data_IF_712485425057
#
_entry.id   IF_712485425057
#
_cell.length_a   1.000
_cell.length_b   1.000
_cell.length_c   1.000
_cell.angle_alpha   90.00
_cell.angle_beta   90.00
_cell.angle_gamma   90.00
#
_symmetry.space_group_name_H-M   'P 1'
#
loop_
_entity.id
_entity.type
_entity.pdbx_description
1 polymer ?
#
# COMPACT_ATOMS: atom_id res chain seq x y z
N UNK A 1 42.61 11.00 -29.31
CA UNK A 1 41.89 11.15 -29.72
C UNK A 1 41.02 10.96 -28.16
N UNK A 2 40.55 11.33 -26.82
CA UNK A 2 40.05 10.56 -26.33
C UNK A 2 39.14 11.49 -26.93
N UNK A 3 37.62 10.00 -26.68
CA UNK A 3 36.28 10.25 -26.27
C UNK A 3 35.98 9.78 -25.60
N UNK A 4 35.30 11.16 -24.88
CA UNK A 4 34.93 11.71 -23.77
C UNK A 4 33.25 11.23 -24.06
N UNK A 5 32.42 10.16 -23.31
CA UNK A 5 31.49 9.50 -23.54
C UNK A 5 29.92 10.75 -23.20
N UNK A 6 29.21 11.24 -23.68
CA UNK A 6 28.03 11.74 -23.78
C UNK A 6 26.51 11.77 -23.84
N UNK A 7 26.39 11.82 -22.32
CA UNK A 7 25.15 11.06 -21.87
C UNK A 7 24.08 12.29 -21.26
N UNK A 8 24.22 13.69 -21.87
CA UNK A 8 23.64 14.83 -21.65
C UNK A 8 22.18 14.76 -22.14
N UNK A 9 21.48 15.21 -21.04
CA UNK A 9 19.82 15.27 -21.36
C UNK A 9 18.86 13.98 -21.31
N UNK A 10 20.15 13.26 -21.02
CA UNK A 10 19.07 11.64 -21.49
C UNK A 10 18.66 11.31 -19.67
N UNK A 11 17.42 10.84 -19.28
CA UNK A 11 17.36 10.33 -18.09
C UNK A 11 17.63 9.92 -17.20
N UNK A 12 18.13 9.74 -15.87
CA UNK A 12 19.18 8.68 -15.35
C UNK A 12 18.06 8.37 -13.67
N UNK A 13 18.22 7.91 -13.38
CA UNK A 13 17.38 7.54 -12.15
C UNK A 13 18.56 7.23 -10.99
N UNK A 14 18.50 7.95 -9.73
CA UNK A 14 19.05 7.65 -8.59
C UNK A 14 18.93 6.30 -7.93
N UNK A 15 19.99 5.22 -7.97
CA UNK A 15 19.87 4.09 -7.39
C UNK A 15 19.74 3.65 -5.87
N UNK A 16 19.54 4.76 -5.16
CA UNK A 16 18.93 4.50 -3.56
C UNK A 16 17.14 5.33 -3.63
N UNK A 17 17.57 6.41 -4.19
CA UNK A 17 15.88 6.82 -4.09
C UNK A 17 14.78 6.55 -5.38
N UNK A 18 15.60 6.36 -6.35
CA UNK A 18 14.58 6.08 -7.78
C UNK A 18 14.28 7.44 -8.02
N UNK A 19 14.72 8.29 -8.22
CA UNK A 19 13.83 9.67 -8.21
C UNK A 19 14.68 9.74 -9.59
N UNK A 20 13.97 10.18 -10.73
CA UNK A 20 14.17 10.62 -11.54
C UNK A 20 14.84 12.17 -11.90
N UNK A 21 16.25 12.28 -12.93
CA UNK A 21 16.99 13.14 -13.22
C UNK A 21 17.53 13.24 -14.45
N UNK A 22 17.75 15.08 -15.06
CA UNK A 22 18.29 14.63 -16.45
C UNK A 22 19.43 14.78 -15.56
N UNK A 23 20.74 13.97 -16.73
CA UNK A 23 22.39 14.21 -16.88
C UNK A 23 22.55 15.55 -17.54
N UNK A 24 23.18 16.42 -16.85
CA UNK A 24 23.84 17.72 -17.14
C UNK A 24 25.14 17.75 -17.75
N UNK A 25 26.12 17.16 -16.86
CA UNK A 25 27.26 17.24 -17.25
C UNK A 25 27.68 16.56 -18.53
N UNK A 26 29.18 16.34 -18.92
CA UNK A 26 29.74 15.74 -19.95
C UNK A 26 30.47 14.35 -19.21
N UNK A 27 30.96 13.62 -19.73
CA UNK A 27 31.55 12.47 -18.98
C UNK A 27 30.56 11.30 -18.61
N UNK A 28 31.01 10.22 -18.17
CA UNK A 28 30.00 9.10 -17.63
C UNK A 28 29.15 9.43 -16.57
N UNK A 29 28.47 8.29 -16.64
CA UNK A 29 27.12 8.49 -16.09
C UNK A 29 27.64 8.66 -14.48
N UNK A 30 27.30 9.44 -13.75
CA UNK A 30 27.66 8.89 -11.81
C UNK A 30 27.08 7.73 -11.76
N UNK A 31 28.14 7.25 -10.49
CA UNK A 31 27.78 6.24 -10.19
C UNK A 31 26.95 5.96 -9.63
N UNK A 32 25.87 6.64 -8.46
CA UNK A 32 24.58 6.81 -7.85
C UNK A 32 23.58 7.17 -8.64
N UNK A 33 24.07 6.40 -10.11
CA UNK A 33 22.76 7.19 -11.34
C UNK A 33 22.90 5.60 -12.42
N UNK A 34 21.60 5.15 -12.88
CA UNK A 34 21.40 4.33 -13.43
C UNK A 34 20.44 4.69 -14.79
N UNK A 35 20.35 4.89 -16.11
CA UNK A 35 19.53 5.00 -17.19
C UNK A 35 18.35 3.32 -17.42
N UNK A 36 18.57 3.04 -16.26
CA UNK A 36 17.47 1.83 -16.52
C UNK A 36 16.28 2.30 -15.27
N UNK A 37 15.16 2.45 -15.26
CA UNK A 37 14.02 2.76 -15.06
C UNK A 37 13.56 1.91 -13.94
N UNK A 38 13.33 1.96 -12.79
CA UNK A 38 12.33 1.13 -12.16
C UNK A 38 11.68 0.71 -11.96
N UNK A 39 11.03 -0.58 -11.79
CA UNK A 39 9.66 -0.98 -12.17
C UNK A 39 8.68 -0.94 -10.89
N UNK A 40 8.70 -1.30 -10.15
CA UNK A 40 8.16 -0.65 -9.01
C UNK A 40 8.88 0.14 -8.05
N UNK A 41 8.18 0.35 -6.81
CA UNK A 41 8.59 1.38 -5.78
C UNK A 41 9.40 0.41 -4.46
N UNK A 42 9.43 -0.74 -4.94
CA UNK A 42 10.02 -1.32 -3.61
C UNK A 42 11.57 -2.41 -4.05
N UNK A 43 11.54 -1.89 -5.68
CA UNK A 43 13.09 -2.16 -6.66
C UNK A 43 13.88 -1.18 -5.98
N UNK A 44 15.04 -2.61 -5.88
CA UNK A 44 16.71 -2.63 -5.31
C UNK A 44 17.31 -2.40 -6.31
N UNK A 45 18.41 -1.86 -6.34
CA UNK A 45 19.73 -1.75 -7.18
C UNK A 45 20.40 -2.93 -6.75
N UNK A 46 20.91 -3.72 -7.38
CA UNK A 46 21.97 -4.61 -7.73
C UNK A 46 23.29 -4.38 -7.97
N UNK A 47 23.47 -3.14 -8.33
CA UNK A 47 24.71 -2.96 -9.01
C UNK A 47 24.73 -2.84 -10.94
N UNK A 48 23.89 -4.14 -11.35
CA UNK A 48 23.82 -3.84 -12.79
C UNK A 48 22.13 -3.65 -12.97
N UNK A 49 21.01 -4.18 -12.08
CA UNK A 49 19.88 -3.86 -12.78
C UNK A 49 18.80 -3.73 -11.29
N UNK A 50 17.80 -3.31 -11.12
CA UNK A 50 16.45 -3.28 -10.86
C UNK A 50 16.18 -4.90 -10.38
N UNK A 51 15.76 -5.14 -9.04
CA UNK A 51 15.33 -6.65 -8.48
C UNK A 51 14.34 -6.03 -7.74
N UNK A 52 13.27 -6.52 -7.34
CA UNK A 52 12.00 -6.18 -6.82
C UNK A 52 12.71 -6.74 -5.18
N UNK A 53 12.65 -6.17 -4.16
CA UNK A 53 12.70 -6.41 -2.81
C UNK A 53 11.30 -7.47 -2.54
N UNK A 54 11.41 -8.16 -2.26
CA UNK A 54 10.39 -9.16 -1.39
C UNK A 54 9.56 -9.02 -0.16
N UNK A 55 11.07 -8.88 0.58
CA UNK A 55 10.68 -8.45 1.94
C UNK A 55 10.17 -6.99 2.24
N UNK A 56 10.61 -6.41 1.51
CA UNK A 56 9.75 -4.72 1.36
C UNK A 56 8.43 -4.59 0.44
N UNK A 57 8.10 -5.12 -0.36
CA UNK A 57 6.81 -5.96 -0.91
C UNK A 57 6.23 -6.47 0.05
N UNK A 58 6.61 -7.38 0.47
CA UNK A 58 5.36 -8.07 1.57
C UNK A 58 5.06 -7.25 2.57
N UNK A 59 6.30 -6.38 3.67
CA UNK A 59 6.03 -5.60 4.56
C UNK A 59 5.09 -4.57 4.35
N UNK A 60 5.38 -4.02 3.37
CA UNK A 60 4.37 -3.04 2.83
C UNK A 60 2.72 -3.33 2.39
N UNK A 61 2.64 -4.84 1.99
CA UNK A 61 1.42 -5.18 2.05
C UNK A 61 1.19 -5.59 3.16
N UNK A 62 1.80 -5.85 3.79
CA UNK A 62 1.51 -6.16 5.80
C UNK A 62 1.00 -4.78 6.19
N UNK A 63 1.08 -3.35 5.76
CA UNK A 63 1.16 -2.32 6.17
C UNK A 63 -0.30 -1.61 5.79
N UNK A 64 -0.76 -2.10 4.23
CA UNK A 64 -1.54 -1.72 3.91
C UNK A 64 -2.84 -2.56 4.76
N UNK A 65 -2.22 -3.81 4.64
CA UNK A 65 -3.90 -4.46 5.16
C UNK A 65 -4.08 -4.01 6.78
N UNK A 66 -2.95 -3.62 7.76
CA UNK A 66 -3.21 -2.99 8.47
C UNK A 66 -4.02 -1.98 9.11
N UNK A 67 -3.62 -1.01 7.88
CA UNK A 67 -4.27 0.39 7.33
C UNK A 67 -5.88 0.07 7.07
N UNK A 68 -6.32 -0.99 6.24
CA UNK A 68 -7.67 -1.38 5.57
C UNK A 68 -8.02 -1.73 7.24
N UNK A 69 -7.75 -2.61 7.62
CA UNK A 69 -8.30 -3.56 8.77
C UNK A 69 -8.92 -2.10 9.92
N UNK A 70 -7.95 -1.06 10.16
CA UNK A 70 -8.08 -0.43 10.92
C UNK A 70 -9.68 0.84 10.74
N UNK A 71 -8.90 1.03 9.41
CA UNK A 71 -10.54 2.30 8.58
C UNK A 71 -11.81 0.81 8.51
N UNK A 72 -11.98 0.13 8.19
CA UNK A 72 -13.40 -0.76 8.13
C UNK A 72 -13.88 -1.22 9.46
N UNK A 73 -12.99 -1.58 10.56
CA UNK A 73 -13.41 -1.54 12.19
C UNK A 73 -13.69 -0.06 12.70
N UNK A 74 -13.42 1.53 11.96
CA UNK A 74 -13.88 2.64 12.39
C UNK A 74 -15.18 2.59 11.80
N UNK A 75 -14.95 2.14 10.66
CA UNK A 75 -16.50 2.46 9.50
C UNK A 75 -17.57 1.62 10.10
N UNK A 76 -17.47 0.48 10.49
CA UNK A 76 -18.05 -0.62 10.84
C UNK A 76 -18.54 0.13 12.52
N UNK A 77 -17.74 0.77 13.33
CA UNK A 77 -18.34 1.31 14.62
C UNK A 77 -19.19 2.04 14.17
N UNK A 78 -18.91 3.40 13.65
CA UNK A 78 -19.20 4.63 13.20
C UNK A 78 -21.19 3.78 12.73
N UNK A 79 -21.51 3.14 12.21
CA UNK A 79 -22.60 2.71 11.65
C UNK A 79 -23.29 2.00 12.82
N UNK A 80 -22.52 1.15 13.73
CA UNK A 80 -22.93 0.30 14.97
C UNK A 80 -23.35 0.85 16.33
N UNK A 81 -22.69 2.27 15.57
CA UNK A 81 -23.27 3.90 17.25
C UNK A 81 -24.80 4.31 16.10
N UNK A 82 -24.84 4.74 15.08
CA UNK A 82 -25.72 4.72 14.53
C UNK A 82 -27.23 4.66 14.86
N UNK A 83 -27.04 2.92 14.57
CA UNK A 83 -27.80 1.90 14.97
C UNK A 83 -28.02 1.68 16.21
N UNK A 84 -27.43 1.66 17.05
CA UNK A 84 -27.64 1.84 18.82
C UNK A 84 -28.82 2.50 18.73
N UNK A 85 -28.39 4.41 18.14
CA UNK A 85 -29.61 5.53 18.75
C UNK A 85 -30.53 4.74 17.89
N UNK A 86 -30.59 4.60 16.85
CA UNK A 86 -32.24 4.20 16.27
C UNK A 86 -32.76 3.34 17.38
N UNK A 87 -31.98 2.14 17.43
CA UNK A 87 -33.00 0.92 18.24
C UNK A 87 -33.33 1.25 19.58
N UNK A 88 -32.57 2.65 20.62
CA UNK A 88 -32.99 3.01 21.35
C UNK A 88 -34.10 4.26 21.23
N UNK A 89 -34.40 4.41 19.71
CA UNK A 89 -35.26 5.38 19.68
C UNK A 89 -36.80 4.82 19.47
N UNK A 90 -36.61 3.78 19.08
CA UNK A 90 -38.29 3.27 18.17
C UNK A 90 -38.11 1.81 18.04
N UNK A 91 -36.63 0.85 18.60
CA UNK A 91 -36.44 -0.41 18.50
C UNK A 91 -37.13 -1.33 17.15
N UNK A 92 -37.16 -0.58 15.94
CA UNK A 92 -37.33 -1.42 14.60
C UNK A 92 -36.35 -2.69 14.59
N UNK A 93 -37.17 -3.69 13.69
CA UNK A 93 -36.35 -5.15 14.04
C UNK A 93 -35.40 -5.29 12.35
N UNK A 94 -35.69 -3.84 11.86
CA UNK A 94 -34.43 -4.23 10.54
C UNK A 94 -33.32 -3.48 11.59
N UNK A 95 -33.19 -2.67 12.00
CA UNK A 95 -32.27 -1.55 12.61
C UNK A 95 -31.34 -2.79 13.80
N UNK A 96 -32.29 -3.55 14.39
CA UNK A 96 -31.90 -4.76 15.27
C UNK A 96 -30.90 -5.86 14.28
N UNK A 97 -31.61 -6.27 13.37
CA UNK A 97 -31.25 -7.17 12.55
C UNK A 97 -29.52 -6.42 11.34
N UNK A 98 -29.92 -5.46 11.20
CA UNK A 98 -28.39 -4.54 10.62
C UNK A 98 -27.56 -4.69 11.67
N UNK A 99 -27.46 -4.04 13.13
CA UNK A 99 -27.29 -3.99 14.44
C UNK A 99 -26.24 -4.98 14.68
N UNK A 100 -27.15 -6.59 14.57
CA UNK A 100 -26.15 -8.11 14.38
C UNK A 100 -25.32 -8.07 13.54
N UNK A 101 -25.62 -8.01 11.80
CA UNK A 101 -24.58 -8.35 10.78
C UNK A 101 -23.29 -7.04 11.36
N UNK A 102 -23.71 -6.13 11.15
CA UNK A 102 -22.14 -5.39 12.01
C UNK A 102 -21.52 -5.58 12.96
N UNK A 103 -21.80 -5.97 14.15
CA UNK A 103 -21.17 -6.73 14.96
C UNK A 103 -20.65 -7.89 15.11
N UNK A 104 -20.98 -8.99 13.83
CA UNK A 104 -20.78 -10.07 13.10
C UNK A 104 -19.10 -9.82 12.51
N UNK A 105 -19.97 -8.43 11.47
CA UNK A 105 -18.70 -7.99 10.76
C UNK A 105 -17.44 -7.24 10.99
N UNK A 106 -17.85 -7.08 12.59
CA UNK A 106 -16.53 -5.85 13.67
C UNK A 106 -15.75 -7.21 14.04
N UNK A 107 -16.47 -8.13 14.71
CA UNK A 107 -15.74 -9.56 14.77
C UNK A 107 -14.92 -10.55 13.74
N UNK A 108 -15.31 -10.20 12.69
CA UNK A 108 -14.74 -11.03 11.85
C UNK A 108 -13.66 -10.24 11.03
N UNK A 109 -13.71 -8.78 11.25
CA UNK A 109 -12.96 -8.30 10.87
C UNK A 109 -11.08 -8.04 11.78
N UNK A 110 -11.51 -8.17 13.36
CA UNK A 110 -10.94 -8.01 14.03
C UNK A 110 -10.17 -9.53 14.08
N UNK A 111 -10.37 -10.65 13.66
CA UNK A 111 -9.99 -12.00 13.74
C UNK A 111 -8.84 -12.40 12.32
N UNK A 112 -9.34 -11.10 11.23
CA UNK A 112 -7.87 -11.29 10.81
C UNK A 112 -6.75 -10.77 11.02
N UNK A 113 -5.43 -11.36 10.71
CA UNK A 113 -4.18 -11.41 10.86
C UNK A 113 -3.60 -10.65 9.79
N UNK A 114 -3.43 -9.27 9.55
CA UNK A 114 -2.89 -8.73 8.47
C UNK A 114 -1.50 -9.25 7.75
N UNK A 115 -1.17 -9.71 9.06
CA UNK A 115 0.65 -10.36 8.68
C UNK A 115 0.71 -11.61 7.34
N UNK A 116 -0.47 -12.11 7.27
CA UNK A 116 -1.24 -12.43 6.05
C UNK A 116 -1.08 -12.58 4.97
N UNK A 117 -1.12 -10.71 4.79
CA UNK A 117 -0.95 -9.70 3.45
C UNK A 117 0.17 -10.77 2.26
N UNK A 118 -0.54 -10.82 0.54
CA UNK A 118 -1.34 -10.02 0.68
C UNK A 118 -2.44 -10.79 0.24
N UNK A 119 -2.71 -12.18 0.62
CA UNK A 119 -3.42 -12.85 0.42
C UNK A 119 -4.85 -12.61 1.98
N UNK A 120 -5.20 -11.93 1.93
CA UNK A 120 -6.47 -11.82 2.73
C UNK A 120 -7.64 -11.87 2.11
N UNK A 121 -8.63 -12.90 2.43
CA UNK A 121 -9.83 -12.84 2.32
C UNK A 121 -11.09 -11.80 3.32
N UNK A 122 -10.92 -10.67 2.78
CA UNK A 122 -12.04 -9.59 3.92
C UNK A 122 -13.52 -10.03 3.69
N UNK A 123 -14.04 -9.96 4.72
CA UNK A 123 -15.69 -9.63 4.69
C UNK A 123 -15.95 -8.93 4.05
N UNK A 124 -17.10 -9.45 3.28
CA UNK A 124 -18.11 -8.62 3.02
C UNK A 124 -19.03 -7.32 3.90
N UNK A 125 -18.64 -6.17 3.40
CA UNK A 125 -19.81 -5.25 4.00
C UNK A 125 -21.21 -5.52 4.06
N UNK A 126 -22.03 -5.65 5.62
CA UNK A 126 -23.57 -5.46 5.66
C UNK A 126 -24.37 -4.72 4.64
N UNK A 127 -25.32 -5.03 4.12
CA UNK A 127 -26.55 -4.89 3.86
C UNK A 127 -27.49 -3.73 4.33
#
# INVERSE_FOLDING_TARGET
MIAVEDHRHKKAYDIETKNESLILALGPIPPTQTLIKPTHQCDQWTGTAWVLDQAALKARAMADARQQKDALLHQATDHINILLDAVALDNQQADLQQLAAYKHYRVALMRIDPDTAPEIDWPEWPQ
#
